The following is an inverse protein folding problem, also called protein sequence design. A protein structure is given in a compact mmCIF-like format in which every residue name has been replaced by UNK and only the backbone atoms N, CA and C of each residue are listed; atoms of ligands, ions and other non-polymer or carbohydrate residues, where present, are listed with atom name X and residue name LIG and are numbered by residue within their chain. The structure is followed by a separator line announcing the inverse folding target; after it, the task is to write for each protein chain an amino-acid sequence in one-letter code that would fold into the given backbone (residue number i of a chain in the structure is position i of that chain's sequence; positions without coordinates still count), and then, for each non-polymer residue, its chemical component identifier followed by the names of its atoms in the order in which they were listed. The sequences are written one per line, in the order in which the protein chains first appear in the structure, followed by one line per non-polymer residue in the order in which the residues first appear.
data_IF_206332198786
#
_entry.id   IF_206332198786
#
_cell.length_a   1.000
_cell.length_b   1.000
_cell.length_c   1.000
_cell.angle_alpha   90.00
_cell.angle_beta   90.00
_cell.angle_gamma   90.00
#
_symmetry.space_group_name_H-M   'P 1'
#
loop_
_entity.id
_entity.type
_entity.pdbx_description
1 polymer ?
#
# COMPACT_ATOMS: atom_id res chain seq x y z
N UNK A 1 -21.53 15.87 -22.80
CA UNK A 1 -21.35 14.83 -21.43
C UNK A 1 -21.46 16.33 -20.37
N UNK A 2 -23.02 16.22 -19.88
CA UNK A 2 -23.31 16.97 -18.58
C UNK A 2 -22.07 15.73 -17.58
N UNK A 3 -21.58 16.59 -17.10
CA UNK A 3 -20.66 15.43 -15.90
C UNK A 3 -21.90 15.82 -14.83
N UNK A 4 -22.25 14.71 -14.08
CA UNK A 4 -22.88 14.49 -12.99
C UNK A 4 -21.60 14.87 -11.75
N UNK A 5 -21.97 15.88 -11.41
CA UNK A 5 -20.77 16.42 -10.56
C UNK A 5 -21.08 15.67 -9.05
N UNK A 6 -20.69 14.78 -8.69
CA UNK A 6 -20.44 13.43 -7.96
C UNK A 6 -20.24 14.60 -6.58
N UNK A 7 -21.74 14.88 -5.64
CA UNK A 7 -21.56 15.28 -4.54
C UNK A 7 -21.38 14.86 -3.57
N UNK A 8 -20.43 14.95 -2.53
CA UNK A 8 -19.99 14.57 -0.85
C UNK A 8 -21.53 15.13 -0.26
N UNK A 9 -21.64 14.37 0.83
CA UNK A 9 -22.62 14.87 1.61
C UNK A 9 -22.43 16.19 2.68
N UNK A 10 -23.01 17.12 2.27
CA UNK A 10 -22.46 18.55 3.30
C UNK A 10 -23.40 18.41 4.16
N UNK A 11 -24.46 17.25 4.58
CA UNK A 11 -25.05 17.24 6.12
C UNK A 11 -23.79 17.66 7.35
N UNK A 12 -24.40 18.81 8.17
CA UNK A 12 -23.07 18.95 8.75
C UNK A 12 -22.99 18.02 10.42
N UNK A 13 -24.65 17.07 10.61
CA UNK A 13 -25.22 16.14 11.21
C UNK A 13 -24.60 14.95 11.68
N UNK A 14 -23.81 14.70 10.11
CA UNK A 14 -23.29 12.89 9.62
C UNK A 14 -22.45 12.47 10.56
N UNK A 15 -22.48 11.22 10.51
CA UNK A 15 -21.25 10.64 11.23
C UNK A 15 -19.97 11.00 10.98
N UNK A 16 -19.24 11.65 11.63
CA UNK A 16 -17.55 12.10 11.16
C UNK A 16 -16.18 10.79 11.01
N UNK A 17 -15.55 11.27 10.52
CA UNK A 17 -14.43 10.40 10.35
C UNK A 17 -13.67 10.77 11.46
N UNK A 18 -13.13 9.47 12.48
CA UNK A 18 -11.75 10.40 13.22
C UNK A 18 -10.61 11.09 12.47
N UNK A 19 -10.38 12.30 13.37
CA UNK A 19 -9.93 12.91 12.24
C UNK A 19 -8.06 12.72 12.11
N UNK A 20 -7.44 13.44 11.36
CA UNK A 20 -6.16 12.75 10.91
C UNK A 20 -4.96 12.89 12.04
N UNK A 21 -5.32 13.86 12.74
CA UNK A 21 -4.46 13.88 14.18
C UNK A 21 -4.80 13.34 15.04
N UNK A 22 -5.98 12.84 15.52
CA UNK A 22 -5.97 12.03 16.24
C UNK A 22 -6.29 10.67 15.82
N UNK A 23 -6.09 10.24 14.92
CA UNK A 23 -5.50 8.93 14.66
C UNK A 23 -4.29 8.97 14.24
N UNK A 24 -3.47 9.82 14.08
CA UNK A 24 -2.02 9.82 13.92
C UNK A 24 -1.65 9.17 15.33
N UNK A 25 -1.88 10.29 16.05
CA UNK A 25 -1.58 9.75 17.47
C UNK A 25 -1.24 9.09 18.32
N UNK A 26 -2.72 7.99 18.11
CA UNK A 26 -3.43 6.47 18.59
C UNK A 26 -2.35 6.00 17.96
N UNK A 27 -2.09 5.79 16.52
CA UNK A 27 -1.44 5.25 15.54
C UNK A 27 0.02 5.08 15.81
N UNK A 28 0.42 5.49 16.27
CA UNK A 28 2.12 5.82 16.54
C UNK A 28 2.36 5.29 17.95
N UNK A 29 1.52 5.71 18.97
CA UNK A 29 1.46 4.65 20.19
C UNK A 29 1.30 3.37 20.33
N UNK A 30 0.36 3.12 19.34
CA UNK A 30 -0.05 1.85 19.22
C UNK A 30 1.43 0.99 18.13
N UNK A 31 1.52 1.54 17.37
CA UNK A 31 3.50 1.31 16.78
C UNK A 31 3.88 1.19 17.66
N UNK A 32 4.64 2.03 18.25
CA UNK A 32 5.38 2.10 19.45
C UNK A 32 5.47 0.76 20.22
N UNK A 33 4.27 0.52 20.47
CA UNK A 33 3.75 -0.45 21.62
C UNK A 33 4.01 -1.38 21.30
N UNK A 34 3.46 -2.17 20.33
CA UNK A 34 3.70 -3.17 19.29
C UNK A 34 5.21 -3.44 18.99
N UNK A 35 5.62 -2.76 18.75
CA UNK A 35 7.55 -2.70 18.08
C UNK A 35 8.10 -2.83 19.95
N UNK A 36 7.85 -1.98 20.92
CA UNK A 36 8.37 -2.53 22.10
C UNK A 36 8.03 -4.06 22.89
N UNK A 37 6.76 -4.56 22.25
CA UNK A 37 6.38 -6.15 22.93
C UNK A 37 7.17 -6.75 22.02
N UNK A 38 8.24 -7.03 21.29
CA UNK A 38 9.10 -7.40 20.78
C UNK A 38 8.41 -8.73 19.69
N UNK A 39 7.08 -8.36 19.37
CA UNK A 39 6.19 -9.55 18.13
C UNK A 39 7.01 -9.34 17.11
N UNK A 40 6.76 -10.60 16.55
CA UNK A 40 7.47 -10.81 15.65
C UNK A 40 6.56 -10.58 14.11
N UNK A 41 7.50 -11.00 12.83
CA UNK A 41 6.83 -10.26 12.03
C UNK A 41 5.37 -10.82 11.29
N UNK A 42 4.82 -11.52 12.18
CA UNK A 42 3.08 -11.21 11.77
C UNK A 42 2.39 -10.29 12.03
N UNK A 43 2.64 -10.70 13.70
CA UNK A 43 1.69 -9.31 14.70
C UNK A 43 2.49 -7.86 13.52
N UNK A 44 3.14 -7.69 13.20
CA UNK A 44 3.50 -6.29 12.34
C UNK A 44 2.81 -6.32 10.73
N UNK A 45 2.94 -7.66 9.79
CA UNK A 45 2.17 -7.42 9.00
C UNK A 45 0.70 -7.27 9.48
N UNK A 46 -0.01 -7.79 10.33
CA UNK A 46 -1.42 -7.59 10.71
C UNK A 46 -1.52 -5.79 10.98
N UNK A 47 -0.28 -5.34 11.32
CA UNK A 47 -1.02 -4.02 11.79
C UNK A 47 -0.58 -3.45 10.68
N UNK A 48 0.78 -3.61 9.86
CA UNK A 48 0.78 -2.43 8.38
C UNK A 48 -0.56 -2.76 7.75
N UNK A 49 -1.37 -4.16 7.12
CA UNK A 49 -2.49 -4.12 6.46
C UNK A 49 -3.51 -3.39 7.07
N UNK A 50 -4.26 -3.15 8.65
CA UNK A 50 -5.05 -2.21 9.14
C UNK A 50 -4.42 -1.15 8.71
N UNK A 51 -3.08 -0.55 9.00
CA UNK A 51 -2.53 1.04 8.81
C UNK A 51 -2.03 1.08 7.76
N UNK A 52 -2.10 1.27 6.14
CA UNK A 52 -1.29 1.27 5.43
C UNK A 52 -0.54 2.79 5.37
N UNK A 53 -1.25 3.72 5.68
CA UNK A 53 -0.65 4.73 6.22
C UNK A 53 1.14 5.04 6.36
N UNK A 54 1.49 3.99 7.05
CA UNK A 54 2.90 3.57 7.85
C UNK A 54 3.67 3.26 6.48
N UNK A 55 3.37 2.24 5.84
CA UNK A 55 4.04 1.90 4.70
C UNK A 55 4.49 2.88 3.80
N UNK A 56 5.95 2.93 3.32
CA UNK A 56 7.10 3.65 2.31
C UNK A 56 6.34 3.60 1.35
N UNK A 57 6.10 4.46 0.79
CA UNK A 57 5.97 4.85 -1.13
C UNK A 57 4.54 4.66 -1.25
N UNK A 58 3.48 5.05 -0.48
CA UNK A 58 2.01 5.50 -0.57
C UNK A 58 2.40 7.03 -1.63
N UNK A 59 2.91 7.99 -1.11
CA UNK A 59 3.92 9.07 -1.65
C UNK A 59 5.08 9.51 -2.23
N UNK A 60 5.87 10.54 -2.57
CA UNK A 60 6.99 10.23 -3.12
C UNK A 60 8.34 10.18 -2.43
N UNK A 61 8.20 9.76 -1.33
CA UNK A 61 9.45 9.10 -0.05
C UNK A 61 9.86 7.54 -1.06
N UNK A 62 9.81 6.96 -2.13
CA UNK A 62 9.79 6.34 -2.82
C UNK A 62 9.88 6.28 -4.04
N UNK A 63 11.09 6.28 -4.50
CA UNK A 63 10.90 6.57 -6.05
C UNK A 63 10.79 7.92 -6.68
N UNK A 64 10.63 7.88 -8.38
CA UNK A 64 10.41 9.31 -8.66
C UNK A 64 8.50 9.54 -9.03
N UNK A 65 7.88 10.11 -8.52
CA UNK A 65 6.51 10.33 -9.34
C UNK A 65 6.05 9.91 -8.35
N UNK A 66 4.50 10.29 -8.40
CA UNK A 66 3.38 10.07 -7.27
C UNK A 66 1.89 11.24 -7.32
N UNK A 67 2.03 12.17 -8.49
CA UNK A 67 0.74 12.63 -8.43
C UNK A 67 -0.34 12.41 -8.42
N UNK A 68 -0.49 11.07 -9.02
CA UNK A 68 -1.80 10.37 -9.31
C UNK A 68 -2.19 9.39 -7.90
N UNK A 69 -1.37 9.34 -7.38
CA UNK A 69 -1.46 8.58 -6.02
C UNK A 69 -0.96 6.49 -6.29
N UNK A 70 -1.67 6.53 -5.38
CA UNK A 70 -1.73 4.92 -5.83
C UNK A 70 -3.38 4.42 -6.39
N UNK A 71 -3.02 3.32 -7.10
CA UNK A 71 -4.31 2.81 -7.87
C UNK A 71 -5.17 2.24 -6.65
N UNK A 72 -6.55 2.09 -7.27
CA UNK A 72 -7.25 1.92 -6.07
C UNK A 72 -7.15 2.58 -4.60
N UNK A 73 -6.61 3.51 -4.74
CA UNK A 73 -6.38 4.34 -3.29
C UNK A 73 -6.17 3.06 -1.96
N UNK A 74 -5.21 2.07 -2.53
CA UNK A 74 -5.17 0.94 -1.59
C UNK A 74 -4.05 0.28 -1.64
N UNK A 75 -3.13 -0.13 -0.47
CA UNK A 75 -2.26 -0.90 -0.71
C UNK A 75 -2.44 -2.83 -1.35
N UNK A 76 -2.05 -3.12 -2.14
CA UNK A 76 -1.97 -4.54 -2.02
C UNK A 76 -0.98 -5.72 -1.31
N UNK A 77 -1.79 -6.35 -0.36
CA UNK A 77 -1.33 -7.44 0.89
C UNK A 77 -0.98 -8.61 0.18
N UNK A 78 0.45 -9.20 0.14
CA UNK A 78 0.60 -10.25 -0.39
C UNK A 78 0.11 -10.23 -2.29
N UNK A 79 0.45 -9.59 -3.01
CA UNK A 79 0.16 -9.40 -3.97
C UNK A 79 0.72 -10.55 -4.95
N UNK A 80 0.39 -11.59 -5.90
CA UNK A 80 0.97 -12.57 -6.40
C UNK A 80 1.72 -11.96 -8.05
N UNK A 81 3.25 -12.51 -7.98
CA UNK A 81 3.93 -11.54 -8.83
C UNK A 81 3.56 -13.46 -9.84
N UNK A 82 2.29 -13.35 -10.47
CA UNK A 82 2.44 -14.79 -11.52
C UNK A 82 3.20 -14.52 -12.76
N UNK A 83 4.15 -15.54 -12.89
CA UNK A 83 5.00 -15.25 -14.45
C UNK A 83 5.17 -16.58 -14.64
N UNK A 84 6.16 -16.86 -15.80
CA UNK A 84 6.32 -18.00 -16.13
C UNK A 84 7.19 -18.93 -15.13
N UNK A 85 7.85 -18.87 -14.28
CA UNK A 85 8.81 -19.32 -13.34
C UNK A 85 7.82 -19.39 -12.07
N UNK A 86 8.84 -19.49 -11.12
CA UNK A 86 8.06 -19.69 -9.57
C UNK A 86 7.49 -18.33 -9.11
N UNK A 87 5.89 -18.69 -8.53
CA UNK A 87 5.52 -17.03 -7.70
C UNK A 87 5.93 -16.59 -6.93
N UNK A 88 6.05 -15.45 -6.55
CA UNK A 88 6.63 -14.27 -6.11
C UNK A 88 5.49 -13.66 -5.13
N UNK A 89 5.79 -13.23 -3.85
CA UNK A 89 4.82 -12.95 -3.09
C UNK A 89 5.46 -11.62 -1.75
N UNK A 90 5.96 -10.16 -2.48
CA UNK A 90 5.97 -9.50 -2.00
C UNK A 90 5.31 -9.37 -0.38
N UNK A 91 5.34 -8.54 0.47
CA UNK A 91 4.46 -8.74 1.78
C UNK A 91 3.38 -7.59 1.40
N UNK A 92 3.85 -6.29 0.47
CA UNK A 92 2.83 -5.04 0.32
C UNK A 92 3.47 -5.10 -1.41
N UNK A 93 2.58 -4.07 -1.92
CA UNK A 93 2.70 -3.32 -2.76
C UNK A 93 2.08 -2.42 -2.95
N UNK A 94 2.23 -0.56 -3.27
CA UNK A 94 1.70 -0.17 -4.13
C UNK A 94 2.14 -0.20 -5.61
N UNK A 95 1.03 0.01 -6.46
CA UNK A 95 0.81 0.35 -7.47
C UNK A 95 0.40 2.04 -7.74
N UNK A 96 1.57 2.72 -8.03
CA UNK A 96 1.66 3.90 -8.99
C UNK A 96 1.85 4.30 -9.88
N UNK A 97 1.45 5.67 -10.53
CA UNK A 97 1.50 6.16 -11.96
C UNK A 97 2.01 7.51 -11.51
N UNK A 98 2.85 7.75 -13.01
CA UNK A 98 2.72 9.15 -13.76
C UNK A 98 2.90 8.90 -14.63
N UNK A 99 2.53 10.39 -15.90
CA UNK A 99 2.51 10.43 -17.30
C UNK A 99 2.96 9.09 -18.20
N UNK A 100 4.41 9.19 -17.57
CA UNK A 100 4.91 8.41 -18.44
C UNK A 100 5.18 6.44 -17.77
N UNK A 101 4.97 6.39 -16.76
CA UNK A 101 5.46 5.01 -16.07
C UNK A 101 4.46 4.54 -15.27
N UNK A 102 4.42 3.31 -14.86
CA UNK A 102 3.58 2.58 -13.88
C UNK A 102 4.82 1.88 -12.63
N UNK A 103 4.67 2.48 -11.70
CA UNK A 103 5.24 1.98 -10.70
C UNK A 103 5.32 0.71 -9.29
N UNK A 104 4.95 0.04 -10.07
CA UNK A 104 5.06 -1.26 -8.50
C UNK A 104 5.88 -0.79 -7.33
N UNK A 105 5.75 -0.45 -6.38
CA UNK A 105 6.55 -0.36 -5.20
C UNK A 105 6.70 -1.79 -4.55
N UNK A 106 7.34 -3.12 -4.67
CA UNK A 106 7.34 -4.17 -3.66
C UNK A 106 7.60 -4.04 -2.14
N UNK A 107 7.39 -4.12 -1.35
CA UNK A 107 7.61 -4.23 0.12
C UNK A 107 7.87 -5.29 0.64
N UNK A 108 9.18 -5.72 1.09
CA UNK A 108 9.19 -6.76 2.26
C UNK A 108 9.59 -6.37 3.30
N UNK A 109 8.88 -6.82 4.24
CA UNK A 109 9.00 -6.71 6.27
C UNK A 109 9.80 -8.04 6.59
N UNK A 110 10.47 -7.84 7.45
CA UNK A 110 11.51 -8.89 8.27
C UNK A 110 10.90 -8.75 9.76
N UNK A 111 11.53 -10.22 10.65
CA UNK A 111 10.99 -9.90 11.91
C UNK A 111 12.03 -8.43 13.02
N UNK A 112 10.99 -7.74 12.94
CA UNK A 112 11.42 -6.36 13.82
C UNK A 112 13.43 -6.90 14.60
N UNK A 113 12.68 -8.17 15.13
CA UNK A 113 13.91 -8.55 16.21
C UNK A 113 15.70 -9.02 15.04
N UNK A 114 15.31 -9.09 13.83
CA UNK A 114 16.69 -9.06 13.24
C UNK A 114 17.62 -8.30 12.83
N UNK A 115 18.70 -8.72 13.19
CA UNK A 115 20.03 -7.54 13.27
C UNK A 115 20.84 -7.77 11.84
N UNK A 116 21.15 -6.59 11.51
CA UNK A 116 21.62 -6.51 10.04
C UNK A 116 22.89 -6.69 9.86
N UNK A 117 23.92 -6.31 11.19
CA UNK A 117 25.24 -6.58 11.22
C UNK A 117 25.30 -7.73 12.77
N UNK A 118 26.12 -8.50 12.29
CA UNK A 118 27.02 -9.37 13.30
C UNK A 118 27.85 -8.14 14.11
N UNK A 119 27.81 -8.65 16.21
CA UNK A 119 28.30 -7.49 16.53
C UNK A 119 29.78 -7.67 16.69
N UNK A 120 30.62 -8.55 16.31
CA UNK A 120 31.61 -9.34 16.76
C UNK A 120 32.44 -9.10 15.21
N UNK A 121 31.56 -9.47 14.21
CA UNK A 121 32.96 -9.59 12.64
C UNK A 121 32.46 -7.76 12.00
N UNK A 122 30.95 -7.32 12.37
CA UNK A 122 30.29 -6.60 11.60
C UNK A 122 30.23 -6.56 10.45
N UNK A 123 30.01 -8.06 9.68
CA UNK A 123 29.45 -8.21 8.24
C UNK A 123 27.88 -8.88 8.52
N UNK A 124 27.40 -8.23 7.58
CA UNK A 124 25.80 -8.64 7.15
C UNK A 124 25.44 -9.66 8.03
N UNK A 125 24.55 -10.38 7.96
CA UNK A 125 23.86 -11.16 9.01
C UNK A 125 23.21 -11.69 7.51
N UNK A 126 23.03 -13.30 8.02
CA UNK A 126 23.05 -14.72 6.90
C UNK A 126 21.29 -14.12 6.97
N UNK A 127 20.28 -13.44 7.48
CA UNK A 127 18.98 -13.50 7.10
C UNK A 127 19.25 -11.87 6.62
N UNK A 128 19.69 -11.04 6.71
CA UNK A 128 19.80 -9.65 6.19
C UNK A 128 20.44 -10.18 4.20
N UNK A 129 21.49 -11.05 3.99
CA UNK A 129 21.66 -12.07 3.07
C UNK A 129 20.29 -12.37 1.92
N UNK A 130 19.54 -13.48 2.51
CA UNK A 130 18.34 -13.73 2.40
C UNK A 130 16.76 -12.90 1.99
N UNK A 131 16.94 -11.75 3.29
CA UNK A 131 16.23 -10.51 2.39
C UNK A 131 16.59 -9.65 1.52
N UNK A 132 17.66 -9.70 1.22
CA UNK A 132 18.44 -9.08 -0.29
C UNK A 132 18.07 -9.46 -1.29
N UNK A 133 18.71 -10.99 -1.20
CA UNK A 133 18.10 -11.93 -2.01
C UNK A 133 16.54 -11.86 -2.58
N UNK A 134 15.49 -12.08 -1.86
CA UNK A 134 14.11 -12.05 -2.27
C UNK A 134 14.03 -10.49 -3.31
N UNK A 135 14.71 -8.98 -2.80
CA UNK A 135 14.15 -8.26 -3.71
C UNK A 135 15.29 -8.31 -5.26
N UNK A 136 16.15 -9.00 -5.13
CA UNK A 136 16.97 -9.59 -6.92
C UNK A 136 15.92 -10.64 -7.63
N UNK A 137 15.38 -10.64 -6.53
CA UNK A 137 14.43 -11.91 -7.01
C UNK A 137 13.08 -11.57 -7.88
N UNK A 138 12.58 -10.65 -7.15
CA UNK A 138 12.09 -9.35 -7.97
C UNK A 138 12.24 -8.98 -8.84
N UNK A 139 13.83 -8.22 -9.04
CA UNK A 139 14.13 -7.52 -9.92
C UNK A 139 14.12 -8.80 -11.11
N UNK A 140 15.09 -9.90 -10.79
CA UNK A 140 15.04 -10.85 -11.99
C UNK A 140 13.53 -11.14 -12.30
N UNK A 141 12.32 -10.72 -11.77
CA UNK A 141 11.29 -11.24 -12.09
C UNK A 141 10.71 -10.31 -12.92
N UNK A 142 10.91 -8.72 -12.71
CA UNK A 142 10.54 -7.79 -13.43
C UNK A 142 11.24 -7.76 -14.92
N UNK A 143 12.84 -7.79 -14.77
CA UNK A 143 13.74 -7.70 -15.71
C UNK A 143 12.86 -8.60 -17.45
N UNK A 144 12.14 -9.45 -16.99
CA UNK A 144 11.43 -10.08 -18.11
C UNK A 144 10.16 -9.78 -18.54
N UNK A 145 10.15 -9.20 -20.11
CA UNK A 145 8.90 -8.61 -21.12
C UNK A 145 7.77 -9.40 -20.65
N UNK A 146 7.75 -10.34 -20.51
CA UNK A 146 6.23 -11.32 -20.45
C UNK A 146 6.08 -11.24 -18.92
N UNK A 147 6.61 -11.19 -18.14
CA UNK A 147 6.15 -10.99 -16.23
C UNK A 147 5.95 -9.46 -16.33
N UNK A 148 6.54 -8.16 -17.31
CA UNK A 148 6.12 -7.34 -17.18
C UNK A 148 4.77 -7.07 -17.81
N UNK A 149 4.58 -7.86 -18.86
CA UNK A 149 3.11 -7.51 -19.64
C UNK A 149 2.04 -8.62 -18.98
N UNK A 150 2.00 -9.59 -17.82
CA UNK A 150 0.83 -9.99 -17.04
C UNK A 150 1.21 -9.08 -16.29
N UNK A 151 2.14 -8.57 -15.21
CA UNK A 151 2.06 -7.22 -14.11
C UNK A 151 0.81 -6.37 -14.86
N UNK A 152 0.88 -5.94 -15.85
CA UNK A 152 0.06 -4.80 -16.58
C UNK A 152 -1.08 -4.97 -16.86
N UNK A 153 -0.99 -6.11 -17.14
CA UNK A 153 -2.99 -6.96 -17.48
C UNK A 153 -2.99 -7.17 -16.14
N UNK A 154 -2.94 -7.36 -15.12
CA UNK A 154 -2.80 -7.37 -13.76
C UNK A 154 -3.68 -6.66 -13.14
N UNK A 155 -2.31 -5.45 -12.56
CA UNK A 155 -2.11 -4.62 -11.67
C UNK A 155 -2.38 -3.06 -12.55
N UNK A 156 -2.66 -2.89 -13.86
CA UNK A 156 -2.44 -1.58 -14.39
C UNK A 156 -3.08 -2.11 -16.09
N UNK A 157 -4.29 -2.43 -15.54
CA UNK A 157 -4.67 -2.92 -16.95
C UNK A 157 -5.05 -1.72 -18.51
N UNK A 158 -5.92 -0.44 -18.00
CA UNK A 158 -6.05 0.56 -18.51
C UNK A 158 -4.42 1.37 -18.59
N UNK A 159 -3.24 1.20 -18.56
CA UNK A 159 -2.14 1.44 -18.84
C UNK A 159 -1.16 0.72 -18.62
N UNK A 160 -1.50 -0.67 -19.95
CA UNK A 160 -0.65 -1.07 -20.57
C UNK A 160 0.44 -1.05 -21.33
N UNK A 161 0.10 0.23 -21.85
CA UNK A 161 1.23 0.78 -22.42
C UNK A 161 2.10 1.58 -22.30
N UNK A 162 2.26 2.06 -21.05
CA UNK A 162 3.54 2.60 -19.89
C UNK A 162 4.39 1.67 -19.46
N UNK A 163 5.28 2.15 -19.84
CA UNK A 163 6.39 1.65 -18.98
C UNK A 163 6.71 0.79 -17.56
N UNK A 164 7.18 0.03 -17.43
CA UNK A 164 7.48 -0.53 -15.58
C UNK A 164 8.52 -0.51 -15.50
N UNK A 165 8.81 0.63 -14.36
CA UNK A 165 10.19 1.01 -13.36
C UNK A 165 9.89 1.12 -12.01
N UNK A 166 9.61 -0.31 -11.31
CA UNK A 166 9.95 -1.04 -10.07
C UNK A 166 10.58 -0.32 -9.00
N UNK A 167 10.15 -0.11 -7.84
CA UNK A 167 11.33 0.08 -6.99
C UNK A 167 10.67 -1.16 -5.53
N UNK A 168 11.99 -1.42 -5.10
CA UNK A 168 12.56 -2.29 -4.01
C UNK A 168 12.46 -1.73 -2.67
N UNK A 169 11.46 -2.07 -1.51
CA UNK A 169 11.77 -1.68 -0.19
C UNK A 169 11.81 -2.58 0.80
N UNK A 170 12.51 -2.69 1.64
CA UNK A 170 13.28 -3.52 3.15
C UNK A 170 12.81 -2.80 3.75
N UNK A 171 11.65 -3.23 4.75
CA UNK A 171 11.78 -2.89 6.17
C UNK A 171 12.32 -4.00 7.44
N UNK A 172 13.63 -3.67 7.77
CA UNK A 172 14.70 -4.25 8.73
C UNK A 172 14.95 -3.89 9.64
N UNK A 173 14.56 -4.65 10.84
CA UNK A 173 15.26 -4.58 12.30
C UNK A 173 15.03 -3.12 12.80
N UNK A 174 15.68 -2.94 14.02
CA UNK A 174 15.45 -1.85 15.20
C UNK A 174 16.43 -0.84 14.51
N UNK A 175 15.82 0.19 15.21
CA UNK A 175 17.20 1.57 14.57
C UNK A 175 18.12 1.75 16.24
N UNK A 176 17.54 0.52 16.72
CA UNK A 176 18.36 0.84 18.05
C UNK A 176 19.59 0.22 18.02
N UNK A 177 19.86 -0.78 16.47
CA UNK A 177 20.99 -1.15 16.42
C UNK A 177 21.83 -0.02 16.10
N UNK A 178 21.77 0.98 15.46
CA UNK A 178 22.27 1.78 15.14
C UNK A 178 22.77 3.08 15.96
N UNK A 179 21.77 2.83 17.49
CA UNK A 179 21.87 4.44 18.38
C UNK A 179 22.80 4.47 19.32
N UNK A 180 24.08 5.20 19.13
CA UNK A 180 24.80 5.08 20.18
C UNK A 180 24.70 4.59 21.82
N UNK A 181 23.52 4.57 22.36
CA UNK A 181 23.48 4.79 23.57
C UNK A 181 22.65 3.15 24.02
N UNK A 182 22.11 2.24 22.75
CA UNK A 182 21.28 1.11 22.56
C UNK A 182 22.36 -0.13 21.39
N UNK A 183 22.93 0.19 20.89
CA UNK A 183 23.72 -0.60 19.72
C UNK A 183 24.57 -1.46 20.26
N UNK A 184 24.79 -2.56 20.01
CA UNK A 184 25.91 -3.66 20.00
C UNK A 184 27.17 -3.25 19.52
N UNK A 185 27.19 -2.67 18.73
CA UNK A 185 28.36 -2.21 17.64
C UNK A 185 29.04 -1.09 18.39
N UNK A 186 30.54 -1.40 18.77
CA UNK A 186 31.54 -0.32 19.02
C UNK A 186 31.23 0.73 18.63
N UNK A 187 30.96 1.05 17.14
CA UNK A 187 30.96 2.01 16.29
C UNK A 187 29.32 1.94 15.17
N UNK A 188 28.26 2.55 16.16
CA UNK A 188 27.15 2.48 15.70
C UNK A 188 27.17 3.84 14.20
N UNK A 189 27.82 4.98 13.98
CA UNK A 189 27.49 5.38 13.52
C UNK A 189 28.30 4.83 11.93
N UNK A 190 29.31 4.05 12.05
CA UNK A 190 29.97 3.65 10.89
C UNK A 190 28.46 2.48 10.18
N UNK A 191 28.39 1.68 11.34
CA UNK A 191 26.93 0.41 10.86
C UNK A 191 25.78 1.09 10.21
N UNK A 192 25.60 2.26 10.78
CA UNK A 192 24.35 3.30 9.94
C UNK A 192 24.84 3.47 8.68
N UNK A 193 26.03 4.13 8.34
CA UNK A 193 26.69 4.68 7.30
C UNK A 193 26.68 3.63 6.13
N UNK A 194 27.49 2.29 6.88
CA UNK A 194 27.55 1.11 6.25
C UNK A 194 25.87 0.20 5.16
N UNK A 195 25.31 0.20 6.38
CA UNK A 195 23.84 0.26 5.51
C UNK A 195 23.49 0.53 4.70
N UNK A 196 23.54 2.10 4.61
CA UNK A 196 22.84 3.10 3.61
C UNK A 196 23.96 3.49 2.56
N UNK A 197 25.10 2.56 2.69
CA UNK A 197 26.38 1.90 1.18
C UNK A 197 25.84 0.33 0.48
N UNK A 198 24.73 -0.51 1.07
CA UNK A 198 24.62 -1.12 1.02
C UNK A 198 23.13 -1.35 -0.26
N UNK A 199 22.10 -0.30 -0.25
CA UNK A 199 21.44 -0.12 -1.21
C UNK A 199 21.95 0.12 -2.73
N UNK A 200 21.21 -1.41 -3.64
CA UNK A 200 21.72 -0.69 -5.22
C UNK A 200 20.46 0.12 -5.78
N UNK A 201 20.51 0.27 -7.02
CA UNK A 201 19.60 1.15 -7.75
C UNK A 201 18.00 0.49 -7.48
N UNK A 202 17.14 1.26 -7.42
CA UNK A 202 16.00 1.22 -6.83
C UNK A 202 15.74 0.61 -5.66
N UNK A 203 16.37 0.32 -5.04
CA UNK A 203 16.36 -0.11 -3.33
C UNK A 203 16.32 0.68 -2.11
N UNK A 204 15.61 0.79 -1.64
CA UNK A 204 15.03 1.60 -0.25
C UNK A 204 15.07 0.72 1.09
N UNK A 205 15.92 1.50 2.01
CA UNK A 205 15.91 0.62 3.43
C UNK A 205 15.64 1.29 4.22
N UNK A 206 14.44 0.66 5.30
CA UNK A 206 13.42 0.89 6.58
C UNK A 206 13.76 0.30 7.59
N UNK A 207 13.80 0.50 8.82
CA UNK A 207 13.66 0.19 10.13
C UNK A 207 12.80 0.26 10.32
N UNK A 208 12.26 -0.48 11.67
CA UNK A 208 10.58 -0.56 11.56
C UNK A 208 10.45 1.19 12.77
N UNK A 209 11.24 1.57 12.93
CA UNK A 209 11.25 2.46 14.29
C UNK A 209 11.25 3.79 13.18
N UNK A 210 11.50 3.68 12.00
CA UNK A 210 11.48 4.66 11.14
C UNK A 210 10.22 4.54 9.97
N UNK A 211 9.19 4.05 9.62
CA UNK A 211 8.55 4.17 9.41
C UNK A 211 7.34 5.22 9.84
N UNK A 212 6.56 6.18 9.27
CA UNK A 212 5.53 7.04 9.63
C UNK A 212 4.48 7.40 9.29
N UNK A 213 3.57 7.73 9.39
CA UNK A 213 2.03 7.61 8.76
C UNK A 213 2.04 9.16 8.07
N UNK A 214 1.76 9.09 6.86
CA UNK A 214 1.56 9.82 5.56
C UNK A 214 0.06 10.21 5.49
N UNK A 215 -0.41 11.00 5.39
CA UNK A 215 -1.10 11.89 5.48
C UNK A 215 -2.15 12.05 4.41
N UNK A 216 -1.43 11.43 3.42
CA UNK A 216 -1.53 11.80 2.13
C UNK A 216 -2.36 10.61 1.83
N UNK A 217 -1.90 9.64 2.66
CA UNK A 217 -2.62 8.03 2.52
C UNK A 217 -3.55 7.69 3.80
N UNK A 218 -4.16 8.32 4.40
CA UNK A 218 -5.01 8.42 5.41
C UNK A 218 -6.10 8.02 4.92
N UNK A 219 -6.51 7.89 3.67
CA UNK A 219 -7.90 7.20 3.24
C UNK A 219 -7.23 5.62 2.84
N UNK A 220 -6.21 5.43 2.43
CA UNK A 220 -6.07 4.26 1.89
C UNK A 220 -6.63 2.78 2.54
N UNK A 221 -7.21 2.32 1.70
CA UNK A 221 -6.53 0.20 2.33
C UNK A 221 -6.03 -0.35 2.27
N UNK A 222 -6.67 -1.62 2.44
CA UNK A 222 -5.37 -2.20 2.07
C UNK A 222 -6.42 -3.15 1.49
N UNK A 223 -5.78 -4.30 0.22
CA UNK A 223 -7.04 -4.45 -0.23
C UNK A 223 -6.10 -6.49 -0.59
N UNK A 224 -6.45 -7.30 -1.09
CA UNK A 224 -6.05 -8.34 -1.44
C UNK A 224 -6.31 -9.12 -2.93
N UNK A 225 -5.74 -10.16 -3.11
CA UNK A 225 -6.21 -10.34 -4.93
C UNK A 225 -6.45 -12.04 -4.65
N UNK A 226 -7.86 -12.39 -5.13
CA UNK A 226 -8.39 -13.66 -5.14
C UNK A 226 -8.33 -14.15 -6.27
N UNK A 227 -8.85 -15.18 -6.90
CA UNK A 227 -9.24 -15.62 -8.00
C UNK A 227 -10.69 -15.11 -8.73
N UNK A 228 -11.44 -14.63 -7.78
CA UNK A 228 -12.54 -14.06 -7.73
C UNK A 228 -12.61 -12.31 -8.08
N UNK A 229 -11.16 -11.87 -8.09
CA UNK A 229 -10.95 -10.12 -8.21
C UNK A 229 -10.61 -10.23 -7.30
N UNK A 230 -10.93 -8.81 -6.40
CA UNK A 230 -10.36 -7.94 -5.68
C UNK A 230 -11.57 -7.99 -4.15
N UNK A 231 -10.28 -7.70 -3.25
CA UNK A 231 -11.46 -8.32 -1.83
C UNK A 231 -10.64 -7.14 -0.81
N UNK A 232 -11.92 -6.27 -0.19
CA UNK A 232 -11.35 -5.16 0.73
C UNK A 232 -10.96 -6.17 2.20
N UNK A 233 -9.41 -6.10 2.61
CA UNK A 233 -8.74 -6.47 3.61
C UNK A 233 -9.15 -5.65 4.92
N UNK A 234 -8.85 -4.66 5.21
CA UNK A 234 -8.93 -3.33 6.09
C UNK A 234 -9.27 -1.97 5.30
N UNK A 235 -9.44 -0.80 5.92
CA UNK A 235 -10.20 0.22 6.12
C UNK A 235 -9.09 1.29 7.30
N UNK A 236 -8.52 2.34 7.26
CA UNK A 236 -8.72 3.37 8.33
C UNK A 236 -9.86 3.86 9.16
N UNK A 237 -9.59 4.51 10.64
CA UNK A 237 -10.49 4.60 10.78
C UNK A 237 -10.86 6.61 10.43
N UNK A 238 -9.69 6.82 9.75
CA UNK A 238 -10.10 8.09 8.88
C UNK A 238 -10.53 8.13 7.63
N UNK A 239 -10.87 6.68 6.74
CA UNK A 239 -11.40 6.58 5.75
C UNK A 239 -12.71 7.54 5.34
N UNK A 240 -12.43 8.15 4.36
CA UNK A 240 -13.91 8.86 4.07
C UNK A 240 -14.00 8.19 2.28
N UNK A 241 -15.15 8.26 2.42
CA UNK A 241 -15.75 7.78 0.63
C UNK A 241 -15.76 9.52 -0.46
N UNK A 242 -14.70 9.41 -1.72
CA UNK A 242 -14.83 10.79 -2.17
C UNK A 242 -15.06 9.91 -3.81
N UNK A 243 -15.81 10.75 -4.46
CA UNK A 243 -15.96 10.74 -6.17
C UNK A 243 -14.70 9.79 -6.82
N UNK A 244 -13.32 10.56 -6.54
CA UNK A 244 -12.24 10.06 -6.99
C UNK A 244 -12.02 8.73 -6.77
N UNK A 245 -12.13 8.22 -5.78
CA UNK A 245 -11.92 6.46 -5.78
C UNK A 245 -13.19 5.49 -6.67
N UNK A 246 -13.75 6.19 -7.46
CA UNK A 246 -14.48 5.72 -8.64
C UNK A 246 -13.74 4.29 -8.54
N UNK A 247 -12.48 4.01 -8.85
CA UNK A 247 -11.51 2.68 -9.34
C UNK A 247 -12.02 1.52 -8.59
N UNK A 248 -12.22 2.15 -7.33
CA UNK A 248 -11.92 1.18 -5.62
C UNK A 248 -13.47 0.90 -5.72
N UNK A 249 -14.68 1.47 -6.08
CA UNK A 249 -16.10 1.27 -5.62
C UNK A 249 -16.08 0.32 -6.77
N UNK A 250 -15.79 0.56 -7.81
CA UNK A 250 -15.90 -0.77 -9.00
C UNK A 250 -15.47 -2.10 -8.64
N UNK A 251 -14.41 -1.82 -8.25
CA UNK A 251 -13.27 -3.79 -8.26
C UNK A 251 -14.29 -3.95 -6.88
N UNK A 252 -14.57 -3.75 -5.61
CA UNK A 252 -15.24 -4.02 -4.91
C UNK A 252 -16.10 -3.51 -3.95
N UNK A 253 -16.89 -5.45 -4.22
CA UNK A 253 -18.43 -5.43 -3.86
C UNK A 253 -18.85 -5.19 -2.97
N UNK A 254 -18.10 -5.51 -1.86
CA UNK A 254 -18.59 -5.85 -0.21
C UNK A 254 -17.69 -5.07 0.84
N UNK A 255 -17.98 -3.90 1.14
CA UNK A 255 -16.77 -3.67 2.03
C UNK A 255 -17.20 -4.13 3.26
N UNK A 256 -18.39 -4.30 3.91
CA UNK A 256 -18.43 -5.05 5.46
C UNK A 256 -17.81 -5.66 6.15
N UNK A 257 -17.22 -6.37 5.88
CA UNK A 257 -16.57 -7.35 6.60
C UNK A 257 -14.77 -6.86 6.99
N UNK A 258 -14.37 -5.78 6.33
CA UNK A 258 -13.37 -5.13 6.56
C UNK A 258 -14.01 -3.81 7.36
N UNK A 259 -15.24 -3.11 7.19
CA UNK A 259 -15.78 -2.62 8.01
C UNK A 259 -16.36 -2.41 9.47
N UNK A 260 -16.17 -3.66 9.83
CA UNK A 260 -16.63 -4.00 11.45
C UNK A 260 -15.64 -4.73 11.76
N UNK A 261 -14.22 -3.97 11.11
CA UNK A 261 -13.06 -4.23 11.82
C UNK A 261 -12.55 -3.32 12.39
N UNK A 262 -13.01 -1.96 11.64
CA UNK A 262 -11.54 -0.60 11.88
C UNK A 262 -12.00 -0.48 12.99
N UNK A 263 -10.90 0.11 13.70
CA UNK A 263 -10.87 0.36 14.97
C UNK A 263 -11.41 2.20 15.06
N UNK A 264 -11.73 2.33 16.91
CA UNK A 264 -11.98 3.84 16.95
C UNK A 264 -13.07 4.82 16.19
N UNK A 265 -14.20 3.71 15.22
CA UNK A 265 -15.34 4.26 15.28
C UNK A 265 -16.26 3.45 15.94
N UNK A 266 -17.88 4.36 16.05
CA UNK A 266 -18.85 3.41 16.14
C UNK A 266 -19.57 3.05 14.82
N UNK A 267 -20.70 2.42 15.49
CA UNK A 267 -21.54 1.76 14.68
C UNK A 267 -22.30 2.36 13.67
N UNK A 268 -22.73 4.08 14.17
CA UNK A 268 -23.61 5.26 13.14
C UNK A 268 -22.36 5.74 12.36
N UNK A 269 -20.93 5.41 12.24
CA UNK A 269 -20.26 5.53 11.76
C UNK A 269 -19.83 4.87 10.13
N UNK A 270 -19.95 3.38 10.91
CA UNK A 270 -19.83 2.06 10.17
C UNK A 270 -20.91 1.74 9.41
N UNK A 271 -22.51 2.68 9.70
CA UNK A 271 -23.27 2.46 8.76
C UNK A 271 -23.39 3.17 7.61
N UNK A 272 -22.96 4.66 8.58
CA UNK A 272 -22.94 5.77 7.26
C UNK A 272 -22.17 5.77 6.27
N UNK A 273 -20.51 4.96 5.93
CA UNK A 273 -19.67 4.38 5.57
C UNK A 273 -20.14 3.33 4.33
N UNK A 274 -20.58 2.13 4.70
CA UNK A 274 -21.53 1.28 3.84
C UNK A 274 -22.48 1.94 2.98
N UNK A 275 -23.76 3.01 3.67
CA UNK A 275 -24.55 3.57 2.77
C UNK A 275 -24.20 4.12 2.01
N UNK A 276 -22.90 5.16 2.22
CA UNK A 276 -22.05 5.80 0.83
C UNK A 276 -21.42 5.31 0.02
N UNK A 277 -20.80 4.03 0.59
CA UNK A 277 -20.34 2.74 -0.35
C UNK A 277 -21.28 2.42 -1.58
N UNK A 278 -22.30 2.01 -1.23
CA UNK A 278 -23.31 1.38 -2.09
C UNK A 278 -24.14 2.75 -3.05
N UNK A 279 -24.21 3.89 -2.51
CA UNK A 279 -24.18 5.35 -3.64
C UNK A 279 -23.60 5.22 -4.25
N UNK A 280 -22.22 4.95 -3.78
CA UNK A 280 -21.06 5.41 -5.05
C UNK A 280 -21.12 4.24 -6.33
N UNK A 281 -21.86 3.14 -5.78
CA UNK A 281 -21.97 1.85 -6.68
C UNK A 281 -23.07 2.35 -7.72
N UNK A 282 -23.91 2.29 -7.03
CA UNK A 282 -25.48 2.38 -7.73
C UNK A 282 -25.19 3.75 -9.06
N UNK A 283 -24.58 4.69 -8.51
CA UNK A 283 -24.39 5.55 -9.29
C UNK A 283 -23.77 5.83 -10.75
N UNK A 284 -22.16 4.28 -10.28
CA UNK A 284 -21.10 3.79 -11.17
C UNK A 284 -22.28 3.53 -12.10
N UNK A 285 -23.53 2.00 -11.84
CA UNK A 285 -23.75 1.48 -12.67
C UNK A 285 -24.87 2.01 -13.23
N UNK A 286 -25.69 3.79 -12.56
CA UNK A 286 -26.48 4.27 -13.75
C UNK A 286 -25.38 4.82 -14.97
N UNK A 287 -24.02 5.62 -14.68
CA UNK A 287 -23.12 5.99 -15.62
C UNK A 287 -23.41 5.33 -16.77
N UNK A 288 -22.91 4.09 -16.34
CA UNK A 288 -22.39 2.83 -17.61
C UNK A 288 -23.77 2.62 -18.42
N UNK A 289 -24.94 2.60 -17.43
CA UNK A 289 -26.24 2.06 -18.67
C UNK A 289 -26.49 3.50 -19.56
N UNK A 290 -26.37 4.64 -19.03
CA UNK A 290 -26.66 5.68 -19.96
C UNK A 290 -25.85 5.81 -20.81
N UNK A 291 -23.93 5.50 -20.94
CA UNK A 291 -23.25 4.89 -21.95
C UNK A 291 -23.47 4.39 -23.23
N UNK A 292 -24.24 3.11 -22.45
CA UNK A 292 -24.47 2.30 -23.54
C UNK A 292 -25.35 2.67 -24.70
N UNK A 293 -26.68 3.37 -23.60
CA UNK A 293 -27.99 3.94 -24.55
C UNK A 293 -27.28 4.98 -25.80
N UNK A 294 -26.81 5.56 -24.97
CA UNK A 294 -26.25 6.56 -26.43
C UNK A 294 -25.22 6.24 -27.42
N UNK A 295 -24.48 5.39 -27.45
CA UNK A 295 -23.88 4.64 -28.35
C UNK A 295 -25.26 4.22 -28.64
N UNK A 296 -25.54 3.01 -28.55
CA UNK A 296 -27.06 2.32 -29.49
C UNK A 296 -27.62 3.13 -30.32
N UNK A 297 -28.05 4.46 -29.80
CA UNK A 297 -29.11 5.46 -30.32
C UNK A 297 -28.25 6.59 -31.64
N UNK A 298 -26.84 6.23 -31.57
CA UNK A 298 -26.12 7.02 -32.85
C UNK A 298 -25.49 6.41 -33.60
N UNK A 299 -26.20 5.52 -34.28
CA UNK A 299 -26.01 4.46 -35.56
C UNK A 299 -26.81 4.70 -36.31
N UNK A 300 -28.23 5.55 -36.55
CA UNK A 300 -29.27 5.04 -37.97
C UNK A 300 -28.85 7.12 -38.20
N UNK A 301 -27.98 7.13 -39.47
CA UNK A 301 -28.20 8.53 -39.44
C UNK A 301 -27.19 8.28 -40.98
N UNK A 302 -27.18 7.71 -41.74
CA UNK A 302 -26.71 8.29 -43.33
C UNK A 302 -27.88 7.65 -44.07
#
# INVERSE_FOLDING_TARGET
MTWVTLQASDDPTRPRAVSWNEYRVWLLREWDSLLASGGGEKPVQKFLEAHPSLLPGATDDVGPGGHHGASLHSVISQPELQGLGRRRYPDFMWVRRDTAAIRPICIEIEDPAKRWFNPRSQTPTAELTEALDQLIEWKVWFSKPENQSIFLKTYAPDFTFRTLEPQYVLIYGRDAEFRPAESPHADSAYMRAKRNFMGRDNEHFYTFDSLKPVAEARDYGTLTRSVRGWDLKALPPTFTTHPIMRELFEVISRPEAALAKVPLIDDARRAYVAERWAHWRTQIQQNRQGEITVTATGGEGE
#
